data_IF_720923604588
#
_entry.id   IF_720923604588
#
_cell.length_a   1.000
_cell.length_b   1.000
_cell.length_c   1.000
_cell.angle_alpha   90.00
_cell.angle_beta   90.00
_cell.angle_gamma   90.00
#
_symmetry.space_group_name_H-M   'P 1'
#
loop_
_entity.id
_entity.type
_entity.pdbx_description
1 polymer ?
#
# COMPACT_ATOMS: atom_id res chain seq x y z
N UNK A 1 7.69 5.08 -17.24
CA UNK A 1 7.47 5.78 -16.31
C UNK A 1 7.71 4.89 -14.80
N UNK A 2 8.21 5.32 -14.17
CA UNK A 2 8.99 5.12 -12.37
C UNK A 2 7.71 5.57 -11.80
N UNK A 3 7.17 5.11 -10.36
CA UNK A 3 6.06 5.44 -9.65
C UNK A 3 6.52 4.88 -8.20
N UNK A 4 6.13 5.24 -7.11
CA UNK A 4 5.81 4.71 -5.77
C UNK A 4 4.48 5.18 -5.65
N UNK A 5 3.97 3.60 -5.50
CA UNK A 5 2.30 3.58 -5.69
C UNK A 5 2.00 3.16 -3.96
N UNK A 6 2.78 3.55 -2.60
CA UNK A 6 2.76 3.20 -1.33
C UNK A 6 3.28 4.16 -0.88
N UNK A 7 2.56 5.88 -0.52
CA UNK A 7 3.87 6.80 0.26
C UNK A 7 2.95 7.37 1.24
N UNK A 8 3.02 8.04 2.37
CA UNK A 8 2.25 8.24 3.39
C UNK A 8 2.84 9.81 3.41
N UNK A 9 2.27 10.58 3.91
CA UNK A 9 2.50 12.03 4.04
C UNK A 9 2.18 12.37 5.92
N UNK A 10 2.40 13.05 6.68
CA UNK A 10 0.99 13.83 7.86
C UNK A 10 -0.16 13.73 7.18
N UNK A 11 -0.91 13.75 6.41
CA UNK A 11 -2.48 13.52 6.05
C UNK A 11 -2.76 12.45 6.62
N UNK A 12 -2.26 11.27 6.33
CA UNK A 12 -2.71 9.89 6.65
C UNK A 12 -2.93 9.93 8.48
N UNK A 13 -3.10 11.41 9.07
CA UNK A 13 -3.66 10.63 10.37
C UNK A 13 -2.72 10.60 11.85
N UNK A 14 -3.49 9.95 12.82
CA UNK A 14 -2.35 9.92 13.80
C UNK A 14 -2.31 8.34 13.92
N UNK A 15 -1.19 7.91 14.47
CA UNK A 15 -1.39 6.38 14.42
C UNK A 15 -1.66 5.61 15.08
N UNK A 16 -2.13 4.18 15.15
CA UNK A 16 -3.00 3.51 15.66
C UNK A 16 -2.62 2.80 16.94
N UNK A 17 -1.09 2.90 17.23
CA UNK A 17 -0.71 2.97 18.81
C UNK A 17 -1.57 2.91 19.60
N UNK A 18 -1.70 2.38 20.89
CA UNK A 18 -2.51 1.90 21.84
C UNK A 18 -1.43 3.39 22.81
N UNK A 19 -2.39 4.47 23.15
CA UNK A 19 -2.02 5.31 24.17
C UNK A 19 -1.19 6.37 23.24
N UNK A 20 -0.67 6.27 21.96
CA UNK A 20 -0.01 7.77 21.15
C UNK A 20 -1.12 7.87 20.42
N UNK A 21 -1.75 7.07 20.39
CA UNK A 21 -3.29 7.55 18.98
C UNK A 21 -3.55 9.06 18.91
N UNK A 22 -3.33 9.75 19.84
CA UNK A 22 -3.79 11.42 20.63
C UNK A 22 -3.03 11.83 19.89
N UNK A 23 -1.50 11.64 20.26
CA UNK A 23 -0.26 12.61 19.64
C UNK A 23 0.81 12.32 18.95
N UNK A 24 0.72 11.35 18.36
CA UNK A 24 1.55 11.38 17.63
C UNK A 24 0.91 10.30 16.05
N UNK A 25 2.03 11.32 15.02
CA UNK A 25 1.24 10.85 13.44
C UNK A 25 1.75 10.00 12.74
N UNK A 26 0.79 8.82 12.02
CA UNK A 26 1.82 7.87 11.30
C UNK A 26 2.42 8.43 10.51
N UNK A 27 2.83 9.35 9.80
CA UNK A 27 3.96 10.27 9.34
C UNK A 27 4.35 11.74 9.91
N UNK A 28 4.81 12.07 9.54
CA UNK A 28 5.12 13.64 9.78
C UNK A 28 6.36 14.16 8.67
N UNK A 29 6.16 13.47 7.40
CA UNK A 29 6.53 13.99 5.94
C UNK A 29 5.58 14.97 5.62
N UNK A 30 6.05 16.53 5.63
CA UNK A 30 5.42 17.12 4.81
C UNK A 30 5.57 16.82 2.85
N UNK A 31 3.98 17.01 2.75
CA UNK A 31 3.42 16.54 1.38
C UNK A 31 4.70 16.95 -0.12
N UNK A 32 4.96 18.54 0.09
CA UNK A 32 6.11 19.11 -0.75
C UNK A 32 7.32 18.37 -0.62
N UNK A 33 7.56 18.03 0.74
CA UNK A 33 9.30 17.11 0.65
C UNK A 33 8.89 15.82 0.60
N UNK A 34 8.05 15.15 0.34
CA UNK A 34 7.29 13.96 -0.02
C UNK A 34 7.64 14.28 -1.81
N UNK A 35 7.25 14.91 -2.40
CA UNK A 35 7.54 15.09 -4.01
C UNK A 35 8.63 15.51 -4.26
N UNK A 36 9.34 16.59 -3.62
CA UNK A 36 10.87 16.78 -4.10
C UNK A 36 11.86 15.56 -3.70
N UNK A 37 11.54 14.77 -2.55
CA UNK A 37 12.22 13.48 -2.80
C UNK A 37 11.40 12.32 -3.75
N UNK A 38 10.80 12.26 -4.26
CA UNK A 38 10.80 11.46 -4.95
C UNK A 38 11.52 11.72 -6.25
N UNK A 39 11.32 13.15 -6.51
CA UNK A 39 11.62 13.76 -7.64
C UNK A 39 13.02 13.60 -8.12
N UNK A 40 13.79 13.63 -7.04
CA UNK A 40 15.63 13.38 -6.74
C UNK A 40 15.91 12.00 -6.51
N UNK A 41 14.75 11.18 -6.18
CA UNK A 41 15.04 9.48 -6.40
C UNK A 41 14.87 9.42 -7.53
N UNK A 42 14.68 9.81 -8.64
CA UNK A 42 14.45 9.76 -10.34
C UNK A 42 12.77 8.95 -10.52
N UNK A 43 11.87 9.06 -9.74
CA UNK A 43 10.41 9.03 -10.31
C UNK A 43 9.97 9.87 -11.30
N UNK A 44 9.35 9.12 -12.05
CA UNK A 44 8.57 9.66 -13.58
C UNK A 44 7.45 10.31 -13.18
N UNK A 45 6.65 10.11 -11.82
CA UNK A 45 5.79 10.33 -11.56
C UNK A 45 5.16 10.38 -10.55
N UNK A 46 4.63 11.09 -9.46
CA UNK A 46 3.86 11.16 -7.98
C UNK A 46 2.89 10.81 -7.89
N UNK A 47 2.46 10.35 -6.86
CA UNK A 47 1.32 9.92 -5.92
C UNK A 47 1.59 9.51 -4.56
N UNK A 48 0.35 10.36 -3.50
CA UNK A 48 0.46 9.34 -2.42
C UNK A 48 -0.80 8.45 -2.29
N UNK A 49 -0.64 7.99 -0.87
CA UNK A 49 -1.82 6.90 -0.01
C UNK A 49 -2.10 7.03 0.78
N UNK A 50 -1.86 8.24 1.28
CA UNK A 50 -2.75 8.77 2.98
C UNK A 50 -3.89 7.77 2.83
N UNK A 51 -4.11 7.52 4.48
CA UNK A 51 -4.71 7.28 5.18
C UNK A 51 -6.49 7.44 4.80
N UNK A 52 -7.31 7.39 4.42
CA UNK A 52 -8.63 7.39 4.09
C UNK A 52 -8.60 8.74 4.26
N UNK A 53 -8.04 9.38 3.08
CA UNK A 53 -7.28 11.17 3.19
C UNK A 53 -7.02 11.67 1.82
N UNK A 54 -7.51 12.60 1.12
CA UNK A 54 -6.75 12.93 -0.10
C UNK A 54 -6.35 14.13 0.51
N UNK A 55 -6.20 14.87 1.32
CA UNK A 55 -5.66 15.91 1.81
C UNK A 55 -4.36 16.61 1.17
N UNK A 56 -3.43 15.88 0.86
CA UNK A 56 -2.11 16.63 0.53
C UNK A 56 -2.49 16.73 -0.85
N UNK A 57 -3.31 16.45 -1.47
CA UNK A 57 -4.02 17.14 -2.88
C UNK A 57 -3.69 18.28 -3.41
N UNK A 58 -4.07 18.87 -2.15
CA UNK A 58 -4.11 20.40 -1.91
C UNK A 58 -2.73 20.92 -2.19
N UNK A 59 -1.66 20.86 -1.86
CA UNK A 59 -0.16 21.17 -1.93
C UNK A 59 0.19 20.49 -3.57
N UNK A 60 -0.44 19.16 -3.76
CA UNK A 60 0.43 18.20 -4.72
C UNK A 60 0.04 18.68 -6.23
N UNK A 61 -1.66 18.88 -6.24
CA UNK A 61 -2.40 18.98 -7.37
C UNK A 61 -1.42 20.16 -8.71
N UNK A 62 -0.58 20.81 -8.38
CA UNK A 62 -0.22 21.90 -9.11
C UNK A 62 0.91 21.22 -9.89
N UNK A 63 1.84 20.26 -9.15
CA UNK A 63 2.15 19.20 -10.20
C UNK A 63 1.96 18.73 -11.24
N UNK A 64 2.03 18.85 -12.84
CA UNK A 64 1.39 18.15 -13.76
C UNK A 64 1.95 16.46 -14.00
N UNK A 65 3.03 16.12 -13.11
CA UNK A 65 3.13 14.75 -12.37
C UNK A 65 2.55 14.18 -11.53
N UNK A 66 1.80 14.58 -10.84
CA UNK A 66 1.24 14.21 -9.62
C UNK A 66 -0.39 13.88 -10.39
N UNK A 67 -0.83 12.43 -9.53
CA UNK A 67 -2.13 12.27 -10.18
C UNK A 67 -2.59 11.55 -8.51
N UNK A 68 -3.60 11.53 -8.13
CA UNK A 68 -4.68 11.68 -7.05
C UNK A 68 -4.74 10.18 -6.71
N UNK A 69 -4.14 9.75 -5.62
CA UNK A 69 -4.19 8.29 -4.90
C UNK A 69 -5.02 8.22 -3.84
N UNK A 70 -5.55 6.76 -2.90
CA UNK A 70 -5.78 6.87 -1.72
C UNK A 70 -5.33 5.70 -1.24
N UNK A 71 -4.87 5.38 0.24
CA UNK A 71 -5.23 3.79 1.17
C UNK A 71 -6.58 3.66 1.98
N UNK A 72 -7.50 3.35 1.03
CA UNK A 72 -8.40 2.55 2.15
C UNK A 72 -8.62 2.13 3.20
N UNK A 73 -8.75 2.36 4.70
CA UNK A 73 -8.79 1.17 5.48
C UNK A 73 -10.22 0.72 5.14
N UNK A 74 -10.30 -0.36 5.05
CA UNK A 74 -11.59 -1.18 4.29
C UNK A 74 -11.79 -2.31 5.93
N UNK A 75 -13.52 -2.54 5.81
CA UNK A 75 -13.72 -3.69 6.86
C UNK A 75 -14.30 -4.93 5.61
N UNK A 76 -13.86 -5.60 6.29
CA UNK A 76 -14.26 -7.39 5.14
C UNK A 76 -15.62 -8.34 5.94
N UNK A 77 -16.41 -8.88 4.93
CA UNK A 77 -17.51 -9.40 5.54
C UNK A 77 -17.34 -10.44 6.37
N UNK A 78 -16.16 -11.27 6.81
CA UNK A 78 -15.35 -11.56 7.86
C UNK A 78 -15.45 -10.93 9.64
N UNK A 79 -15.62 -9.03 9.16
CA UNK A 79 -14.91 -8.62 10.11
C UNK A 79 -13.74 -7.57 10.19
N UNK A 80 -13.20 -8.49 9.64
CA UNK A 80 -11.36 -8.18 9.22
C UNK A 80 -11.07 -6.90 8.81
N UNK A 81 -10.21 -5.94 9.21
CA UNK A 81 -9.62 -4.50 8.51
C UNK A 81 -8.75 -5.14 7.53
N UNK A 82 -8.53 -4.47 6.47
CA UNK A 82 -7.72 -4.15 4.71
C UNK A 82 -7.20 -2.77 4.49
N UNK A 83 -6.42 -3.15 3.98
CA UNK A 83 -6.03 -1.81 3.50
C UNK A 83 -6.11 -1.96 1.70
N UNK A 84 -6.21 -0.79 1.10
CA UNK A 84 -6.45 -1.02 0.18
C UNK A 84 -6.03 0.21 -1.03
N UNK A 85 -5.09 -0.30 -2.03
CA UNK A 85 -4.39 1.38 -2.62
C UNK A 85 -5.72 1.43 -4.01
N UNK A 86 -5.87 2.64 -4.32
CA UNK A 86 -6.88 3.25 -5.22
C UNK A 86 -6.03 4.34 -5.90
N UNK A 87 -6.32 3.87 -7.42
CA UNK A 87 -5.02 4.88 -7.76
C UNK A 87 -6.20 5.93 -9.03
N UNK A 88 -5.91 7.03 -9.40
CA UNK A 88 -5.98 7.74 -10.03
C UNK A 88 -7.45 8.20 -10.40
N UNK A 89 -7.62 8.60 -9.01
CA UNK A 89 -9.17 8.84 -8.31
C UNK A 89 -9.53 10.18 -8.72
N UNK A 90 -10.34 10.76 -8.68
CA UNK A 90 -10.86 12.19 -8.61
C UNK A 90 -11.68 12.84 -7.24
N UNK A 91 -11.82 13.94 -6.44
CA UNK A 91 -12.33 13.95 -5.26
C UNK A 91 -13.59 13.64 -5.12
N UNK A 92 -14.31 13.65 -5.81
CA UNK A 92 -15.87 12.98 -5.93
C UNK A 92 -15.65 11.76 -5.70
N UNK A 93 -14.75 10.83 -6.13
CA UNK A 93 -14.75 9.41 -6.03
C UNK A 93 -14.56 9.61 -4.56
N UNK A 94 -13.69 9.64 -3.90
CA UNK A 94 -12.96 9.79 -2.38
C UNK A 94 -14.38 9.69 -1.55
N UNK A 95 -15.66 11.03 -1.85
CA UNK A 95 -16.94 10.58 -0.94
C UNK A 95 -17.15 9.47 -1.13
N UNK A 96 -17.68 8.84 -2.46
CA UNK A 96 -17.83 7.49 -2.48
C UNK A 96 -17.22 6.12 -2.18
N UNK A 97 -15.88 6.53 -2.45
CA UNK A 97 -15.09 5.52 -1.48
C UNK A 97 -15.47 4.83 -0.15
N UNK A 98 -15.00 6.39 0.76
CA UNK A 98 -15.82 6.49 2.13
C UNK A 98 -16.74 6.30 2.36
N UNK A 99 -18.18 6.53 1.53
CA UNK A 99 -19.48 5.70 2.02
C UNK A 99 -19.55 3.78 1.96
N UNK A 100 -18.11 3.22 1.12
CA UNK A 100 -18.52 1.86 0.58
C UNK A 100 -17.62 1.13 1.67
N UNK A 101 -16.35 1.92 1.73
CA UNK A 101 -15.26 0.82 2.77
C UNK A 101 -15.53 -0.06 4.06
N UNK A 102 -16.67 0.02 4.44
CA UNK A 102 -17.05 -1.43 5.21
C UNK A 102 -17.93 -2.38 4.28
N UNK A 103 -18.22 -2.36 3.33
CA UNK A 103 -18.81 -3.08 2.02
C UNK A 103 -17.97 -3.66 1.10
N UNK A 104 -16.81 -4.72 1.03
CA UNK A 104 -15.63 -4.29 0.29
C UNK A 104 -16.35 -5.04 -1.10
N UNK A 105 -17.07 -6.00 -0.98
CA UNK A 105 -18.34 -6.29 -2.27
C UNK A 105 -18.18 -4.69 -2.90
N UNK A 106 -19.36 -4.26 -2.34
CA UNK A 106 -19.68 -3.00 -2.91
C UNK A 106 -18.77 -2.01 -3.05
N UNK A 107 -17.88 -1.73 -2.43
CA UNK A 107 -16.68 -0.82 -3.11
C UNK A 107 -15.71 -1.62 -4.64
N UNK A 108 -15.14 -2.75 -4.07
CA UNK A 108 -14.94 -3.45 -5.71
C UNK A 108 -15.93 -3.38 -6.84
N UNK A 109 -17.48 -3.54 -6.27
CA UNK A 109 -18.31 -3.16 -7.63
C UNK A 109 -18.25 -1.99 -8.53
N UNK A 110 -18.17 -1.04 -7.51
CA UNK A 110 -17.96 0.57 -7.77
C UNK A 110 -16.66 0.73 -8.50
N UNK A 111 -15.78 0.95 -7.77
CA UNK A 111 -14.29 0.61 -9.05
C UNK A 111 -14.07 0.17 -9.93
N UNK A 112 -14.92 -0.86 -9.85
CA UNK A 112 -14.62 -1.72 -11.45
C UNK A 112 -15.23 -0.75 -12.09
N UNK A 113 -16.61 -0.33 -12.11
CA UNK A 113 -17.65 0.10 -12.86
C UNK A 113 -17.06 1.46 -13.29
N UNK A 114 -16.21 2.18 -12.35
CA UNK A 114 -15.90 3.83 -12.43
C UNK A 114 -14.54 3.48 -13.53
N UNK A 115 -13.57 2.08 -14.01
CA UNK A 115 -12.64 1.75 -14.30
C UNK A 115 -11.42 2.66 -13.19
N UNK A 116 -11.65 2.40 -12.40
CA UNK A 116 -10.24 2.87 -11.19
C UNK A 116 -9.57 1.58 -10.82
N UNK A 117 -8.51 1.40 -10.79
CA UNK A 117 -7.33 0.41 -10.88
C UNK A 117 -7.18 0.40 -9.05
N UNK A 118 -7.57 -0.67 -8.81
CA UNK A 118 -6.85 -0.59 -7.04
C UNK A 118 -6.31 -2.33 -6.70
N UNK A 119 -5.57 -1.89 -5.52
CA UNK A 119 -5.35 -3.43 -4.92
C UNK A 119 -5.22 -3.57 -3.39
N UNK A 120 -5.24 -4.77 -3.81
CA UNK A 120 -4.74 -4.92 -1.69
C UNK A 120 -3.51 -4.98 -1.45
N UNK A 121 -3.71 -4.00 -0.11
CA UNK A 121 -1.76 -3.98 0.20
C UNK A 121 -1.26 -5.10 0.94
N UNK A 122 0.23 -5.08 1.55
CA UNK A 122 0.96 -5.72 1.85
C UNK A 122 -0.35 -7.40 2.37
N UNK A 123 -0.60 -7.78 1.62
CA UNK A 123 -1.50 -8.97 2.04
C UNK A 123 -1.16 -9.91 2.76
N UNK A 124 0.09 -10.44 2.94
CA UNK A 124 0.71 -11.13 4.05
C UNK A 124 1.34 -10.60 5.36
N UNK A 125 0.50 -9.35 5.55
CA UNK A 125 1.28 -8.82 6.67
C UNK A 125 0.28 -8.55 7.52
N UNK A 126 0.69 -8.52 8.96
CA UNK A 126 0.18 -8.48 10.05
C UNK A 126 -0.53 -6.62 10.43
N UNK A 127 -0.27 -5.96 9.74
CA UNK A 127 -0.55 -4.76 10.44
C UNK A 127 -1.99 -4.20 10.19
N UNK A 128 -2.79 -5.01 9.08
CA UNK A 128 -4.34 -4.84 9.50
C UNK A 128 -4.86 -5.91 10.44
N UNK A 129 -4.41 -6.72 11.39
CA UNK A 129 -4.63 -7.34 12.55
C UNK A 129 -5.14 -8.81 11.76
N UNK A 130 -6.37 -9.58 12.59
CA UNK A 130 -6.39 -10.86 11.69
C UNK A 130 -6.90 -11.29 10.65
N UNK A 131 -6.17 -12.24 9.81
CA UNK A 131 -7.42 -12.53 8.62
C UNK A 131 -8.07 -14.08 9.15
N UNK A 132 -8.77 -14.34 7.61
CA UNK A 132 -9.52 -15.21 7.86
C UNK A 132 -9.79 -16.53 6.64
N UNK A 133 -9.89 -17.12 6.37
CA UNK A 133 -9.74 -17.78 4.90
C UNK A 133 -10.65 -17.36 4.06
N UNK A 134 -11.86 -16.74 4.52
CA UNK A 134 -12.66 -15.95 3.50
C UNK A 134 -12.35 -14.69 3.02
N UNK A 135 -11.45 -14.24 3.51
CA UNK A 135 -10.79 -12.49 3.50
C UNK A 135 -9.86 -13.04 2.07
N UNK A 136 -9.05 -13.88 2.22
CA UNK A 136 -8.42 -14.83 0.88
C UNK A 136 -9.19 -15.32 -0.22
N UNK A 137 -10.64 -15.47 -0.33
CA UNK A 137 -11.76 -15.79 -1.39
C UNK A 137 -12.15 -14.75 -1.72
N UNK A 138 -12.01 -13.38 -0.46
CA UNK A 138 -12.30 -12.08 -1.19
C UNK A 138 -11.34 -11.76 -2.29
N UNK A 139 -10.48 -11.73 -1.83
CA UNK A 139 -9.19 -11.11 -2.64
C UNK A 139 -8.88 -11.99 -3.73
N UNK A 140 -8.51 -13.07 -3.66
CA UNK A 140 -8.92 -13.88 -5.01
C UNK A 140 -10.39 -13.57 -6.13
N UNK A 141 -11.75 -13.81 -5.40
CA UNK A 141 -12.35 -13.12 -6.11
C UNK A 141 -12.58 -11.74 -6.98
N UNK A 142 -12.64 -10.29 -5.74
CA UNK A 142 -12.71 -9.05 -6.44
C UNK A 142 -11.76 -8.28 -6.66
N UNK A 143 -10.20 -8.32 -6.08
CA UNK A 143 -8.70 -7.75 -6.59
C UNK A 143 -8.12 -8.14 -7.80
N UNK A 144 -8.03 -6.57 -8.62
CA UNK A 144 -7.55 -7.46 -9.79
C UNK A 144 -6.05 -7.42 -10.19
N UNK A 145 -5.09 -6.71 -8.55
CA UNK A 145 -4.23 -6.46 -8.19
C UNK A 145 -3.60 -6.90 -6.77
N UNK A 146 -2.55 -7.24 -6.40
CA UNK A 146 -1.87 -7.54 -5.38
C UNK A 146 -0.89 -6.40 -4.95
N UNK A 147 -0.74 -5.99 -4.17
CA UNK A 147 0.54 -5.37 -3.32
C UNK A 147 1.71 -6.68 -3.41
N UNK A 148 2.74 -6.74 -4.24
CA UNK A 148 3.61 -8.07 -4.18
C UNK A 148 5.09 -7.34 -3.48
N UNK A 149 5.43 -6.02 -3.17
CA UNK A 149 6.49 -5.75 -3.16
C UNK A 149 6.57 -4.72 -2.20
N UNK A 150 6.39 -4.49 -0.80
CA UNK A 150 6.54 -3.36 -0.15
C UNK A 150 7.49 -2.88 0.85
N UNK A 151 8.24 -1.58 0.87
CA UNK A 151 9.59 -1.30 1.26
C UNK A 151 9.82 -1.26 2.65
N UNK A 152 8.53 -1.87 3.59
CA UNK A 152 8.61 -1.92 4.62
C UNK A 152 8.16 -3.59 5.74
N UNK A 153 7.57 -3.93 4.41
CA UNK A 153 7.32 -5.39 4.67
C UNK A 153 8.78 -6.30 4.37
N UNK A 154 8.84 -7.70 5.47
CA UNK A 154 9.81 -8.49 5.26
C UNK A 154 9.57 -9.27 3.56
N UNK A 155 11.21 -9.62 2.95
CA UNK A 155 11.43 -10.33 1.75
C UNK A 155 10.52 -11.44 1.92
N UNK A 156 10.19 -12.21 2.87
CA UNK A 156 9.79 -13.30 3.08
C UNK A 156 7.82 -12.78 3.09
N UNK A 157 7.65 -12.36 3.82
CA UNK A 157 6.37 -11.64 2.85
C UNK A 157 5.74 -11.56 1.74
N UNK A 158 6.73 -10.44 1.06
CA UNK A 158 6.96 -10.07 -0.14
C UNK A 158 6.85 -11.42 -1.24
N UNK A 159 8.11 -12.36 -1.19
CA UNK A 159 8.28 -13.54 -2.06
C UNK A 159 6.86 -14.59 -2.03
N UNK A 160 6.01 -14.24 -0.37
CA UNK A 160 4.48 -15.13 -0.39
C UNK A 160 3.55 -14.52 -1.23
N UNK A 161 3.45 -13.05 -1.13
CA UNK A 161 2.50 -12.35 -2.00
C UNK A 161 2.75 -12.19 -3.87
N UNK A 162 3.95 -12.11 -4.10
CA UNK A 162 4.44 -12.74 -5.34
C UNK A 162 4.11 -13.57 -6.05
N UNK A 163 4.22 -14.72 -5.15
CA UNK A 163 3.63 -16.29 -5.42
C UNK A 163 2.25 -16.29 -5.28
N UNK A 164 1.23 -15.46 -4.63
CA UNK A 164 0.05 -15.48 -5.43
C UNK A 164 -0.68 -14.67 -5.76
N UNK A 165 0.10 -13.76 -6.36
CA UNK A 165 -0.35 -12.64 -7.32
C UNK A 165 -0.38 -13.75 -8.50
N UNK A 166 0.71 -14.45 -8.97
CA UNK A 166 1.59 -15.61 -9.95
C UNK A 166 0.62 -16.82 -10.00
N UNK A 167 0.12 -17.36 -8.87
CA UNK A 167 -1.17 -18.29 -9.15
C UNK A 167 -2.20 -17.68 -9.28
N UNK A 168 -3.00 -16.67 -8.73
CA UNK A 168 -4.14 -16.21 -8.90
C UNK A 168 -4.12 -14.93 -9.98
N UNK A 169 -2.96 -15.31 -11.03
CA UNK A 169 -2.84 -14.81 -12.15
C UNK A 169 -3.47 -13.12 -11.85
N UNK A 170 -3.00 -12.29 -10.74
CA UNK A 170 -3.42 -10.78 -10.76
C UNK A 170 -2.05 -9.59 -11.04
N UNK A 171 -2.65 -8.64 -11.29
CA UNK A 171 -1.48 -7.58 -11.74
C UNK A 171 -0.48 -7.52 -10.36
N UNK A 172 0.68 -7.23 -10.42
CA UNK A 172 1.59 -7.10 -9.34
C UNK A 172 2.02 -5.53 -9.54
N UNK A 173 1.73 -4.95 -8.07
CA UNK A 173 2.15 -3.95 -8.06
C UNK A 173 3.69 -3.44 -6.94
N UNK A 174 4.10 -2.57 -6.41
CA UNK A 174 5.00 -2.41 -5.92
C UNK A 174 4.99 -0.95 -5.10
N UNK A 175 5.30 -0.74 -3.80
CA UNK A 175 5.71 0.90 -3.43
C UNK A 175 6.31 0.96 -2.27
N UNK A 176 6.95 2.13 -1.44
CA UNK A 176 7.95 2.01 -0.16
C UNK A 176 7.40 1.76 0.90
N UNK A 177 5.58 1.96 0.54
CA UNK A 177 5.23 2.34 2.38
C UNK A 177 6.04 3.20 2.82
N UNK A 178 5.72 4.25 2.84
CA UNK A 178 7.20 5.19 3.53
C UNK A 178 6.35 6.02 3.87
N UNK A 179 6.70 5.82 5.76
CA UNK A 179 6.04 6.74 6.49
C UNK A 179 7.26 8.20 6.54
N UNK A 180 8.18 7.73 6.41
CA UNK A 180 9.74 8.52 6.81
C UNK A 180 9.99 8.86 5.39
N UNK A 181 10.83 10.53 5.12
CA UNK A 181 11.67 10.29 3.66
C UNK A 181 12.70 9.34 3.32
N UNK A 182 13.08 8.76 4.58
CA UNK A 182 14.44 7.59 4.39
C UNK A 182 14.14 6.57 3.08
N UNK A 183 12.34 6.06 2.98
CA UNK A 183 12.20 4.91 2.87
C UNK A 183 11.37 5.35 1.12
N UNK A 184 11.11 6.83 0.87
CA UNK A 184 10.67 6.56 -0.50
C UNK A 184 11.29 6.63 -1.57
N UNK A 185 10.24 6.23 -2.65
CA UNK A 185 11.06 5.61 -3.73
C UNK A 185 12.36 4.23 -3.87
N UNK A 186 12.72 3.80 -2.87
CA UNK A 186 13.28 2.25 -2.58
C UNK A 186 12.87 1.68 -3.36
N UNK A 187 11.30 1.30 -2.98
CA UNK A 187 10.65 0.17 -3.70
C UNK A 187 9.50 1.05 -4.60
N UNK A 188 9.33 0.62 -5.84
CA UNK A 188 8.38 1.62 -6.64
C UNK A 188 8.12 0.50 -7.75
N UNK A 189 7.02 0.72 -8.97
CA UNK A 189 6.17 0.20 -9.73
C UNK A 189 7.04 0.83 -11.25
N UNK A 190 7.45 0.12 -12.25
CA UNK A 190 8.06 0.65 -13.42
C UNK A 190 6.61 0.16 -14.55
N UNK A 191 6.13 1.23 -15.06
CA UNK A 191 5.63 0.69 -16.80
C UNK A 191 6.27 1.29 -17.53
N UNK A 192 6.73 -0.04 -18.19
CA UNK A 192 7.86 0.33 -19.59
C UNK A 192 7.05 0.92 -20.45
N UNK A 193 7.76 1.88 -21.37
CA UNK A 193 7.62 2.72 -22.63
C UNK A 193 5.97 3.69 -22.60
N UNK A 194 5.63 4.01 -21.36
CA UNK A 194 4.46 4.65 -20.43
C UNK A 194 5.08 6.23 -20.81
N UNK A 195 4.40 6.77 -21.40
CA UNK A 195 4.70 8.43 -21.59
C UNK A 195 3.55 9.57 -21.03
N UNK A 196 2.67 8.85 -20.33
CA UNK A 196 1.59 9.43 -19.33
C UNK A 196 0.98 9.06 -18.02
N UNK A 197 0.19 9.80 -17.39
CA UNK A 197 -0.48 9.04 -16.32
C UNK A 197 -1.37 8.35 -16.69
N UNK A 198 -1.92 8.60 -17.73
CA UNK A 198 -3.02 7.68 -18.72
C UNK A 198 -2.78 6.49 -19.17
N UNK A 199 -1.60 6.46 -19.81
CA UNK A 199 -0.41 5.62 -20.20
C UNK A 199 -0.21 3.86 -18.99
N UNK A 200 0.65 5.24 -18.27
CA UNK A 200 0.68 4.16 -16.45
C UNK A 200 -0.03 3.36 -16.40
N UNK A 201 -1.28 3.99 -15.36
CA UNK A 201 -2.29 3.56 -15.16
C UNK A 201 -2.75 2.38 -15.97
N UNK A 202 -3.40 3.11 -17.25
CA UNK A 202 -3.21 1.45 -18.32
C UNK A 202 -2.55 0.55 -17.88
N UNK A 203 -1.26 0.75 -18.15
CA UNK A 203 -0.34 -0.36 -17.87
C UNK A 203 -0.57 -1.15 -16.68
N UNK A 204 -0.61 -0.34 -15.55
CA UNK A 204 -1.40 -0.72 -13.78
C UNK A 204 -2.05 -2.17 -14.35
N UNK A 205 -3.57 -1.43 -15.19
CA UNK A 205 -4.72 -2.22 -15.37
C UNK A 205 -4.01 -3.79 -16.14
N UNK A 206 -3.63 -3.28 -17.05
CA UNK A 206 -3.02 -4.13 -18.39
C UNK A 206 -1.95 -5.75 -17.21
N UNK A 207 -1.12 -5.04 -16.07
CA UNK A 207 -0.23 -5.82 -15.14
C UNK A 207 0.89 -5.41 -16.45
N UNK A 208 0.86 -4.95 -17.13
CA UNK A 208 2.35 -4.64 -17.83
C UNK A 208 3.62 -3.94 -16.83
N UNK A 209 4.09 -4.27 -16.02
CA UNK A 209 4.72 -3.06 -15.07
C UNK A 209 6.10 -4.04 -14.83
N UNK A 210 7.38 -3.50 -14.54
CA UNK A 210 8.11 -4.17 -13.59
C UNK A 210 8.17 -2.79 -12.40
N UNK A 211 8.66 -4.55 -11.01
CA UNK A 211 8.67 -4.16 -9.84
C UNK A 211 10.21 -3.72 -9.40
N UNK A 212 10.53 -2.29 -8.76
CA UNK A 212 11.74 -2.50 -8.45
C UNK A 212 11.81 -2.02 -6.60
N UNK A 213 12.89 -2.42 -6.23
CA UNK A 213 13.15 -1.85 -4.87
C UNK A 213 13.47 -3.29 -4.34
N UNK A 214 13.76 -2.51 -3.13
CA UNK A 214 13.99 -3.65 -1.77
C UNK A 214 13.11 -3.89 -0.57
N UNK A 215 13.15 -4.81 -0.26
CA UNK A 215 12.34 -5.10 0.62
C UNK A 215 12.24 -4.63 1.94
N UNK A 216 11.39 -4.64 3.12
CA UNK A 216 11.66 -4.06 4.49
C UNK A 216 12.62 -5.22 5.37
N UNK A 217 12.78 -4.45 6.45
CA UNK A 217 13.56 -5.33 7.51
C UNK A 217 13.99 -4.77 8.87
N UNK A 218 14.19 -5.64 9.58
CA UNK A 218 14.22 -4.93 11.17
C UNK A 218 15.10 -3.40 11.28
N UNK A 219 16.21 -3.07 10.84
CA UNK A 219 16.81 -2.17 10.66
C UNK A 219 16.11 -1.04 10.24
N UNK A 220 15.20 -1.09 8.84
CA UNK A 220 14.67 -0.07 8.23
C UNK A 220 13.11 0.04 9.35
N UNK A 221 11.92 -0.93 9.31
CA UNK A 221 11.45 -0.47 10.29
C UNK A 221 11.88 0.22 11.74
N UNK A 222 13.24 0.01 12.33
CA UNK A 222 13.52 0.49 13.21
C UNK A 222 13.70 1.80 13.38
N UNK A 223 14.49 2.05 12.49
CA UNK A 223 14.68 3.61 12.24
C UNK A 223 13.49 4.15 11.83
N UNK A 224 12.30 3.91 10.68
CA UNK A 224 11.26 4.31 10.66
C UNK A 224 10.58 4.75 11.69
N UNK A 225 10.37 3.93 12.61
CA UNK A 225 10.21 4.29 14.54
C UNK A 225 11.10 5.24 14.89
N UNK A 226 12.21 5.39 15.02
CA UNK A 226 12.85 6.22 15.49
C UNK A 226 12.06 7.64 14.80
N UNK A 227 12.74 7.36 13.76
CA UNK A 227 12.07 9.05 13.15
C UNK A 227 11.07 9.51 13.62
N UNK A 228 9.90 8.60 13.47
CA UNK A 228 8.48 9.22 14.00
C UNK A 228 8.62 9.71 15.07
N UNK A 229 9.31 8.49 15.92
CA UNK A 229 9.39 8.98 17.47
C UNK A 229 9.89 10.61 17.33
N UNK A 230 10.87 11.22 16.95
CA UNK A 230 11.44 11.99 16.47
C UNK A 230 10.88 13.27 16.74
N UNK A 231 9.89 13.04 15.39
CA UNK A 231 8.75 13.84 14.74
C UNK A 231 8.46 14.17 15.79
N UNK A 232 7.38 13.72 16.65
CA UNK A 232 6.75 13.52 17.82
C UNK A 232 7.36 14.53 18.83
N UNK A 233 9.07 14.63 18.68
CA UNK A 233 9.61 15.32 19.73
C UNK A 233 9.67 16.53 18.89
N UNK A 234 9.84 16.58 17.98
CA UNK A 234 9.49 18.44 17.44
C UNK A 234 7.87 18.83 17.45
N UNK A 235 7.19 18.44 17.17
CA UNK A 235 5.79 18.56 17.15
C UNK A 235 5.41 18.95 18.27
N UNK A 236 5.84 18.37 19.56
CA UNK A 236 4.98 18.65 20.76
C UNK A 236 6.65 18.22 21.62
N UNK A 237 7.40 19.79 21.88
CA UNK A 237 8.63 19.41 22.55
C UNK A 237 8.51 18.96 24.38
N UNK A 238 7.25 19.06 24.91
CA UNK A 238 6.93 18.47 26.20
C UNK A 238 7.24 16.83 26.47
N UNK A 239 7.36 16.11 25.00
CA UNK A 239 7.15 14.68 24.77
C UNK A 239 8.44 14.19 25.43
N UNK A 240 9.98 15.04 25.22
CA UNK A 240 11.05 15.03 25.41
C UNK A 240 10.94 14.12 26.73
N UNK A 241 10.06 13.85 27.59
CA UNK A 241 10.23 13.70 29.00
C UNK A 241 9.72 11.97 28.43
N UNK A 242 9.16 11.66 27.18
CA UNK A 242 8.89 10.48 26.53
C UNK A 242 10.39 9.62 26.18
N UNK A 243 11.01 10.55 26.16
CA UNK A 243 12.60 9.95 25.13
C UNK A 243 13.50 8.21 25.39
N UNK A 244 13.65 8.55 26.83
CA UNK A 244 13.90 7.33 27.41
C UNK A 244 13.07 5.87 27.01
N UNK A 245 11.84 5.88 26.29
CA UNK A 245 11.34 5.09 26.28
C UNK A 245 11.33 4.91 24.71
N UNK A 246 12.05 5.21 23.94
CA UNK A 246 12.61 5.38 22.30
C UNK A 246 13.60 4.32 22.71
N UNK A 247 13.99 3.96 23.90
CA UNK A 247 15.21 2.81 24.53
C UNK A 247 14.76 1.79 23.93
N UNK A 248 13.53 1.12 23.96
CA UNK A 248 12.59 0.49 23.53
C UNK A 248 12.27 -0.34 22.02
N UNK A 249 12.67 1.03 21.93
CA UNK A 249 11.69 1.01 19.86
C UNK A 249 12.77 -0.34 19.39
N UNK A 250 13.83 -0.67 19.39
CA UNK A 250 14.06 -1.70 19.02
C UNK A 250 14.32 -3.04 19.91
N UNK A 251 13.48 -3.48 21.02
CA UNK A 251 13.16 -4.64 21.27
C UNK A 251 11.59 -4.90 20.47
N UNK A 252 10.63 -3.41 20.79
CA UNK A 252 9.19 -3.79 20.09
C UNK A 252 9.62 -3.77 19.06
N UNK A 253 10.19 -3.02 17.43
CA UNK A 253 10.26 -3.92 16.42
C UNK A 253 10.67 -4.77 15.98
N UNK A 254 11.76 -5.54 16.95
CA UNK A 254 11.74 -6.85 16.85
C UNK A 254 11.03 -7.89 16.88
N UNK A 255 10.03 -7.81 17.56
CA UNK A 255 8.84 -8.29 18.16
C UNK A 255 7.70 -8.00 17.09
N UNK A 256 7.46 -6.76 16.34
CA UNK A 256 6.70 -6.94 15.51
C UNK A 256 7.21 -7.63 14.30
N UNK A 257 8.44 -7.25 13.92
CA UNK A 257 9.72 -8.34 12.84
C UNK A 257 9.08 -9.79 12.56
N UNK A 258 9.12 -10.68 14.41
CA UNK A 258 8.78 -11.88 14.45
C UNK A 258 7.54 -12.11 13.69
N UNK A 259 6.55 -11.14 14.27
CA UNK A 259 5.07 -11.08 14.33
C UNK A 259 4.35 -11.55 12.77
N UNK A 260 5.24 -10.49 11.82
CA UNK A 260 5.16 -10.25 10.78
C UNK A 260 5.85 -12.17 9.52
N UNK A 261 6.76 -12.32 10.09
CA UNK A 261 7.39 -13.39 9.51
C UNK A 261 6.08 -14.66 9.96
N UNK A 262 5.81 -15.00 11.17
CA UNK A 262 4.62 -16.02 11.74
C UNK A 262 3.54 -15.78 10.93
N UNK A 263 3.30 -14.24 10.61
CA UNK A 263 2.03 -14.42 10.22
C UNK A 263 2.33 -15.03 8.77
N UNK A 264 3.05 -14.40 7.69
CA UNK A 264 3.24 -14.78 6.67
C UNK A 264 3.46 -16.54 6.87
N UNK A 265 4.43 -17.21 7.65
CA UNK A 265 4.37 -18.59 7.79
C UNK A 265 3.04 -19.29 7.36
N UNK A 266 2.72 -18.76 8.44
CA UNK A 266 1.17 -19.30 8.83
C UNK A 266 -0.16 -19.21 7.58
N UNK A 267 -0.23 -18.00 7.05
CA UNK A 267 -0.80 -18.26 5.53
C UNK A 267 -0.42 -18.74 4.98
N UNK A 268 0.99 -18.26 4.20
CA UNK A 268 1.37 -19.16 3.18
C UNK A 268 1.12 -20.79 2.72
N UNK A 269 0.87 -21.05 4.35
CA UNK A 269 1.08 -23.05 4.46
C UNK A 269 -0.44 -23.06 4.18
N UNK A 270 -1.17 -22.44 5.02
CA UNK A 270 -2.64 -22.56 4.97
C UNK A 270 -3.29 -22.74 3.19
N UNK A 271 -2.81 -21.80 2.67
CA UNK A 271 -2.75 -21.24 1.15
C UNK A 271 -2.57 -22.51 0.30
N UNK A 272 -1.62 -22.88 0.32
CA UNK A 272 -0.66 -23.88 -0.22
C UNK A 272 -1.04 -25.39 -0.43
N UNK A 273 -1.96 -25.30 1.61
CA UNK A 273 -2.42 -26.67 1.44
C UNK A 273 -3.81 -26.79 1.01
N UNK A 274 -4.50 -25.83 0.82
CA UNK A 274 -5.81 -25.78 0.04
C UNK A 274 -6.05 -25.74 -1.43
N UNK A 275 -6.51 -26.87 -2.31
CA UNK A 275 -7.06 -27.07 -3.75
C UNK A 275 -8.32 -25.56 -3.89
N UNK A 276 -8.67 -25.12 -3.19
CA UNK A 276 -10.12 -23.99 -2.65
C UNK A 276 -9.34 -22.61 -3.74
N UNK A 277 -8.10 -22.47 -2.72
CA UNK A 277 -7.48 -20.85 -3.10
C UNK A 277 -6.55 -21.46 -5.04
N UNK A 278 -6.84 -22.73 -5.42
CA UNK A 278 -6.65 -22.76 -6.80
C UNK A 278 -8.04 -21.99 -7.65
N UNK A 279 -7.65 -20.72 -8.03
CA UNK A 279 -8.59 -20.48 -9.32
C UNK A 279 -8.19 -21.00 -10.54
N UNK A 280 -9.16 -22.30 -11.05
CA UNK A 280 -9.23 -22.83 -12.45
C UNK A 280 -8.83 -22.22 -13.41
N UNK A 281 -7.76 -22.82 -13.81
CA UNK A 281 -6.83 -22.53 -15.33
C UNK A 281 -8.16 -22.09 -16.49
N UNK A 282 -9.06 -21.50 -16.43
CA UNK A 282 -9.88 -21.20 -17.38
C UNK A 282 -8.56 -20.78 -18.72
N UNK A 283 -9.15 -21.20 -20.10
CA UNK A 283 -8.24 -21.31 -20.73
C UNK A 283 -8.00 -19.69 -21.69
N UNK A 284 -7.46 -19.19 -22.17
CA UNK A 284 -6.43 -17.85 -22.45
C UNK A 284 -7.75 -17.66 -23.90
N UNK A 285 -8.86 -16.82 -23.62
CA UNK A 285 -10.20 -16.09 -23.86
C UNK A 285 -9.91 -14.90 -23.77
N UNK A 286 -8.40 -13.88 -23.47
CA UNK A 286 -8.65 -12.49 -23.79
C UNK A 286 -8.47 -12.51 -25.26
N UNK A 287 -9.53 -12.57 -26.22
CA UNK A 287 -9.38 -12.20 -27.57
C UNK A 287 -9.44 -11.00 -27.85
N UNK A 288 -8.26 -10.26 -28.16
CA UNK A 288 -7.56 -8.89 -29.02
C UNK A 288 -8.94 -8.62 -29.96
N UNK A 289 -10.08 -7.87 -29.22
CA UNK A 289 -10.78 -7.17 -30.23
C UNK A 289 -9.81 -5.71 -30.45
N UNK A 290 -8.98 -5.73 -30.86
CA UNK A 290 -8.88 -4.73 -31.53
C UNK A 290 -9.77 -4.39 -32.82
N UNK A 291 -9.72 -2.91 -32.73
CA UNK A 291 -10.82 -2.70 -33.47
C UNK A 291 -10.69 -1.42 -33.68
N UNK A 292 -9.60 -0.79 -34.21
CA UNK A 292 -9.50 0.18 -34.73
C UNK A 292 -10.92 0.98 -35.41
N UNK A 293 -11.33 2.19 -35.13
CA UNK A 293 -11.34 3.19 -35.92
C UNK A 293 -11.33 4.36 -35.60
#
# INVERSE_FOLDING_TARGET
>A
MRCDLHVHTRHSGMCTVPLLKRVCRESYSDPEEVYQTLKRRGMDLVTVTDHDSIDAAEHLRRYPDFFLSEELTCRTPSGNEIHVGVYGIEERQHVELERRRNDVPALAAYLREQKIFFSINHVFSSLTGRRSSDDFLLFADQFPALETRNGQIPETNNRSAERLARDWRKAAVGGSDAHTLASLGLTYTEVPAAGSIHEYLRGLRHGRVRIHGVSGDYAKLTRAVLEIGTGLVQEYTWTLALAPLMLLIPAVTLGNYFREILFDYTWSRRLAGRHRFRIPVASPLLEVTDVGE
#
